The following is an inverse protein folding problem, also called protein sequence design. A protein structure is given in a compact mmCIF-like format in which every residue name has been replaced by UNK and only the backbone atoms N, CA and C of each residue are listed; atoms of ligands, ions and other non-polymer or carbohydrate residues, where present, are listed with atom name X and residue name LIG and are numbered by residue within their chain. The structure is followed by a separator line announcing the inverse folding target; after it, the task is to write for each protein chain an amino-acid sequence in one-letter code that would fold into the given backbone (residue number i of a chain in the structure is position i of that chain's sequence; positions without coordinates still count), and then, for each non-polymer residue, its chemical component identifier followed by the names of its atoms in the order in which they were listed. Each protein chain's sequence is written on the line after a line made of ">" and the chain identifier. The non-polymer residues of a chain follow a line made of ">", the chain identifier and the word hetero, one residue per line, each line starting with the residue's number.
data_IF_291782330375
#
_entry.id   IF_291782330375
#
_cell.length_a   1.000
_cell.length_b   1.000
_cell.length_c   1.000
_cell.angle_alpha   90.00
_cell.angle_beta   90.00
_cell.angle_gamma   90.00
#
_symmetry.space_group_name_H-M   'P 1'
#
loop_
_entity.id
_entity.type
_entity.pdbx_description
1 polymer ?
#
# COMPACT_ATOMS: atom_id res chain seq x y z
N UNK A 1 18.62 -12.84 11.86
CA UNK A 1 17.26 -13.55 12.17
C UNK A 1 17.35 -14.21 13.19
N UNK A 2 16.83 -14.94 14.13
CA UNK A 2 16.40 -15.92 15.01
C UNK A 2 15.13 -16.18 15.31
N UNK A 3 14.67 -17.73 14.91
CA UNK A 3 13.53 -18.52 15.44
C UNK A 3 13.62 -18.36 17.09
N UNK A 4 11.98 -17.90 17.28
CA UNK A 4 11.68 -18.06 19.20
C UNK A 4 10.75 -19.09 18.79
N UNK A 5 10.43 -19.40 19.87
CA UNK A 5 9.68 -20.49 20.81
C UNK A 5 8.11 -19.47 21.36
N UNK A 6 7.93 -19.98 21.99
CA UNK A 6 6.70 -19.10 22.77
C UNK A 6 7.08 -18.94 23.89
N UNK A 7 7.83 -19.24 24.54
CA UNK A 7 8.61 -18.75 25.72
C UNK A 7 9.19 -18.03 25.28
N UNK A 8 10.30 -17.97 24.89
CA UNK A 8 11.15 -17.04 24.54
C UNK A 8 10.54 -15.84 24.11
N UNK A 9 9.78 -15.70 22.86
CA UNK A 9 8.87 -14.86 22.93
C UNK A 9 8.02 -14.22 23.94
N UNK A 10 7.55 -14.74 24.88
CA UNK A 10 6.81 -14.16 26.24
C UNK A 10 7.62 -13.54 27.29
N UNK A 11 9.05 -14.29 27.13
CA UNK A 11 10.32 -12.99 27.44
C UNK A 11 10.18 -11.90 26.74
N UNK A 12 10.43 -11.58 25.68
CA UNK A 12 10.17 -10.07 24.96
C UNK A 12 9.27 -9.31 24.91
N UNK A 13 8.31 -10.11 24.83
CA UNK A 13 7.06 -9.65 24.33
C UNK A 13 5.75 -10.20 24.99
N UNK A 14 5.62 -9.81 27.01
CA UNK A 14 4.79 -10.79 27.68
C UNK A 14 3.39 -10.99 27.21
N UNK A 15 2.71 -9.85 26.32
CA UNK A 15 1.60 -9.54 25.90
C UNK A 15 1.00 -10.30 24.45
N UNK A 16 2.01 -10.87 24.37
CA UNK A 16 1.89 -12.14 22.73
C UNK A 16 1.29 -12.76 23.16
N UNK A 17 0.11 -13.20 21.90
CA UNK A 17 -0.40 -14.93 21.99
C UNK A 17 0.28 -15.69 20.51
N UNK A 18 1.36 -16.11 20.79
CA UNK A 18 1.48 -16.92 19.61
C UNK A 18 2.47 -18.18 19.82
N UNK A 19 2.84 -19.11 19.05
CA UNK A 19 3.39 -20.59 18.54
C UNK A 19 5.01 -20.21 18.61
N UNK A 20 5.41 -19.06 17.61
CA UNK A 20 6.95 -19.10 17.02
C UNK A 20 6.93 -17.76 16.82
N UNK A 21 8.09 -17.21 16.57
CA UNK A 21 8.38 -16.18 15.77
C UNK A 21 9.68 -15.87 15.03
N UNK A 22 9.77 -15.02 14.33
CA UNK A 22 10.83 -14.60 13.66
C UNK A 22 11.49 -13.41 14.16
N UNK A 23 12.48 -13.18 14.84
CA UNK A 23 12.94 -11.83 15.78
C UNK A 23 13.96 -11.60 14.89
N UNK A 24 13.81 -10.46 14.51
CA UNK A 24 14.87 -9.30 13.71
C UNK A 24 15.31 -8.36 14.46
N UNK A 25 16.40 -8.41 14.51
CA UNK A 25 17.06 -7.06 15.79
C UNK A 25 16.97 -5.70 15.15
N UNK A 26 17.20 -6.14 13.37
CA UNK A 26 17.61 -4.65 12.91
C UNK A 26 16.67 -4.51 12.01
N UNK A 27 15.53 -4.11 12.66
CA UNK A 27 13.82 -3.86 12.05
C UNK A 27 13.83 -2.78 12.90
N UNK A 28 13.18 -1.50 11.91
CA UNK A 28 13.15 -0.20 12.47
C UNK A 28 11.66 0.51 11.52
N UNK A 29 11.31 1.21 11.72
CA UNK A 29 10.27 2.56 11.31
C UNK A 29 10.97 3.62 11.14
N UNK A 30 10.67 4.22 9.79
CA UNK A 30 11.13 5.24 9.21
C UNK A 30 10.28 6.12 8.71
N UNK A 31 10.39 7.57 8.73
CA UNK A 31 9.36 8.42 8.11
C UNK A 31 9.82 8.81 6.52
N UNK A 32 9.11 7.91 6.11
CA UNK A 32 9.02 8.06 3.76
C UNK A 32 8.87 9.19 3.76
N UNK A 33 8.06 10.41 4.61
CA UNK A 33 7.91 11.77 3.79
C UNK A 33 9.36 12.33 4.52
N UNK A 34 9.82 12.36 5.28
CA UNK A 34 11.25 12.67 5.69
C UNK A 34 12.50 12.37 4.81
N UNK A 35 12.13 11.44 4.38
CA UNK A 35 13.55 10.49 3.27
C UNK A 35 13.24 11.15 2.05
N UNK A 36 12.14 11.05 1.66
CA UNK A 36 11.83 11.66 0.70
C UNK A 36 12.49 12.91 0.23
N UNK A 37 11.75 13.67 1.34
CA UNK A 37 12.51 15.17 1.09
C UNK A 37 13.93 15.34 1.29
N UNK A 38 14.89 14.30 2.53
CA UNK A 38 16.33 14.40 1.94
C UNK A 38 16.80 13.88 1.08
N UNK A 39 16.23 12.81 0.05
CA UNK A 39 16.67 12.38 -1.06
C UNK A 39 16.85 13.62 -2.36
N UNK A 40 15.34 13.88 -1.95
CA UNK A 40 15.55 15.20 -3.04
C UNK A 40 16.13 16.66 -3.39
N UNK A 41 16.25 16.41 -1.98
CA UNK A 41 16.88 17.93 -1.32
C UNK A 41 18.74 17.23 -1.98
N UNK A 42 19.03 15.75 -1.81
CA UNK A 42 20.37 15.44 -2.01
C UNK A 42 20.73 15.69 -3.83
N UNK A 43 19.51 14.85 -4.29
CA UNK A 43 19.04 15.23 -5.73
C UNK A 43 19.42 16.45 -6.16
N UNK A 44 18.96 17.61 -5.94
CA UNK A 44 18.53 19.12 -6.64
C UNK A 44 20.03 19.33 -6.28
N UNK A 45 21.29 19.36 -5.34
CA UNK A 45 22.88 19.77 -5.03
C UNK A 45 23.41 18.63 -6.15
N UNK A 46 22.67 17.71 -6.77
CA UNK A 46 23.51 17.12 -7.97
C UNK A 46 23.33 17.63 -9.18
N UNK A 47 22.36 18.31 -9.08
CA UNK A 47 22.09 19.31 -10.27
C UNK A 47 20.61 18.57 -10.94
N UNK A 48 19.98 17.67 -10.39
CA UNK A 48 18.76 17.27 -10.61
C UNK A 48 17.43 18.54 -10.80
N UNK A 49 16.89 18.44 -12.10
CA UNK A 49 15.66 19.74 -12.17
C UNK A 49 14.09 18.49 -11.45
N UNK A 50 13.62 19.01 -10.83
CA UNK A 50 12.08 18.73 -10.77
C UNK A 50 11.00 19.43 -11.10
N UNK A 51 10.76 19.08 -12.00
CA UNK A 51 8.95 19.61 -12.61
C UNK A 51 8.31 18.92 -11.99
N UNK A 52 7.97 20.21 -10.84
CA UNK A 52 6.14 19.63 -10.49
C UNK A 52 5.00 19.84 -10.92
N UNK A 53 3.78 19.48 -11.12
CA UNK A 53 2.17 19.69 -11.94
C UNK A 53 2.81 19.34 -12.74
N UNK A 54 3.63 18.82 -13.28
CA UNK A 54 3.96 18.05 -15.07
C UNK A 54 3.44 16.87 -15.02
N UNK A 55 2.03 16.81 -15.09
CA UNK A 55 1.53 15.14 -15.57
C UNK A 55 1.36 15.44 -16.93
N UNK A 56 2.11 13.72 -17.02
CA UNK A 56 2.50 13.35 -18.53
C UNK A 56 0.89 12.96 -18.90
N UNK A 57 0.88 13.55 -19.80
CA UNK A 57 -0.11 13.37 -21.20
C UNK A 57 -0.61 12.71 -22.27
N UNK A 58 0.47 12.46 -22.55
CA UNK A 58 0.93 11.57 -23.89
C UNK A 58 2.61 11.37 -24.16
N UNK A 59 2.81 10.51 -25.07
CA UNK A 59 4.22 10.57 -25.46
C UNK A 59 4.53 10.06 -27.54
N UNK A 60 5.21 11.06 -27.81
CA UNK A 60 5.53 10.97 -29.19
C UNK A 60 7.27 9.98 -28.63
N UNK A 61 7.41 8.86 -29.16
CA UNK A 61 8.88 7.91 -29.51
C UNK A 61 9.40 8.47 -31.32
N UNK A 62 10.47 8.50 -30.83
CA UNK A 62 11.40 8.42 -31.93
C UNK A 62 12.44 7.08 -32.05
N UNK A 63 13.13 7.11 -32.76
CA UNK A 63 14.23 5.93 -32.60
C UNK A 63 15.41 6.09 -31.65
N UNK A 64 15.33 7.31 -31.38
CA UNK A 64 16.57 7.83 -29.98
C UNK A 64 16.15 8.66 -29.00
N UNK A 65 15.06 8.74 -29.05
CA UNK A 65 14.41 10.16 -28.14
C UNK A 65 12.54 9.61 -27.83
N UNK A 66 12.47 10.04 -26.66
CA UNK A 66 10.81 10.43 -26.11
C UNK A 66 10.87 12.29 -26.41
N UNK A 67 9.74 12.41 -26.53
CA UNK A 67 8.73 14.20 -26.50
C UNK A 67 7.86 13.64 -25.66
N UNK A 68 8.27 14.03 -24.33
CA UNK A 68 7.29 13.95 -23.40
C UNK A 68 6.30 14.99 -23.08
N UNK A 69 5.05 14.89 -23.31
CA UNK A 69 4.25 16.03 -23.72
C UNK A 69 2.85 16.05 -21.90
N UNK A 70 3.12 17.37 -21.05
CA UNK A 70 2.16 17.12 -20.24
C UNK A 70 0.77 17.47 -20.40
N UNK A 71 0.53 18.11 -19.13
CA UNK A 71 -1.10 18.31 -19.61
C UNK A 71 -1.13 20.09 -19.81
N UNK A 72 -0.68 20.44 -19.43
CA UNK A 72 -0.24 22.08 -19.61
C UNK A 72 0.49 22.50 -20.99
N UNK A 73 0.15 21.67 -22.03
CA UNK A 73 0.52 21.47 -22.99
C UNK A 73 2.38 21.99 -23.44
N UNK A 74 3.36 22.18 -22.33
CA UNK A 74 4.71 22.03 -22.04
C UNK A 74 4.94 20.25 -22.69
N UNK A 75 6.38 20.27 -23.29
CA UNK A 75 7.25 19.16 -23.80
C UNK A 75 8.31 19.23 -23.09
N UNK A 76 9.07 17.82 -22.80
CA UNK A 76 10.39 17.64 -22.64
C UNK A 76 10.76 16.57 -23.38
N UNK A 77 12.02 16.46 -24.42
CA UNK A 77 12.34 15.75 -25.09
C UNK A 77 13.57 14.98 -23.97
N UNK A 78 13.75 13.54 -24.24
CA UNK A 78 14.62 13.02 -23.26
C UNK A 78 15.24 11.67 -24.15
N UNK A 79 16.49 11.32 -24.20
CA UNK A 79 17.17 10.01 -24.52
C UNK A 79 16.53 8.66 -23.59
N UNK A 80 16.34 8.88 -22.67
CA UNK A 80 15.72 7.53 -21.83
C UNK A 80 14.78 8.62 -20.75
N UNK A 81 14.09 7.12 -20.27
CA UNK A 81 12.59 7.89 -19.63
C UNK A 81 12.88 6.79 -18.48
N UNK A 82 13.01 6.86 -17.25
CA UNK A 82 12.58 5.61 -16.37
C UNK A 82 11.04 6.26 -15.82
N UNK A 83 10.24 4.94 -15.84
CA UNK A 83 8.58 5.29 -14.98
C UNK A 83 8.93 4.64 -13.66
N UNK A 84 8.64 5.95 -12.53
CA UNK A 84 8.97 5.69 -11.71
C UNK A 84 7.74 6.32 -10.55
N UNK A 85 6.48 6.19 -11.52
CA UNK A 85 5.31 6.99 -11.49
C UNK A 85 4.60 6.25 -10.12
N UNK A 86 4.63 5.32 -9.77
CA UNK A 86 4.16 4.58 -8.09
C UNK A 86 2.53 4.22 -8.64
N UNK A 87 1.60 4.24 -8.14
CA UNK A 87 0.56 3.95 -8.71
C UNK A 87 -0.27 4.10 -9.65
N UNK A 88 0.70 5.16 -10.76
CA UNK A 88 0.31 5.82 -11.98
C UNK A 88 1.01 5.01 -12.43
N UNK A 89 2.31 4.33 -12.52
CA UNK A 89 3.23 3.71 -13.77
C UNK A 89 2.65 2.87 -14.44
N UNK A 90 1.69 2.07 -14.14
CA UNK A 90 0.76 1.86 -15.44
C UNK A 90 0.14 2.51 -16.31
N UNK A 91 -0.81 3.57 -15.69
CA UNK A 91 -1.23 4.56 -16.74
C UNK A 91 0.36 5.38 -18.09
N UNK A 92 1.21 5.28 -17.44
CA UNK A 92 2.49 6.40 -17.77
C UNK A 92 2.97 4.86 -19.04
N UNK A 93 3.19 3.88 -18.48
CA UNK A 93 3.21 2.49 -19.42
C UNK A 93 2.81 2.50 -20.41
N UNK A 94 1.56 2.79 -20.21
CA UNK A 94 0.21 2.29 -21.54
C UNK A 94 0.82 3.93 -22.48
N UNK A 95 1.25 4.89 -21.53
CA UNK A 95 1.27 6.25 -22.76
C UNK A 95 2.76 5.89 -23.60
N UNK A 96 3.33 5.15 -23.32
CA UNK A 96 3.97 4.60 -23.77
C UNK A 96 4.27 3.39 -24.80
N UNK A 97 2.76 2.84 -25.19
CA UNK A 97 2.26 2.08 -25.94
C UNK A 97 2.51 0.59 -25.12
N UNK A 98 2.78 0.29 -23.80
CA UNK A 98 3.59 -0.91 -23.24
C UNK A 98 2.45 -1.18 -22.26
N UNK A 99 2.70 -2.59 -22.27
CA UNK A 99 1.79 -2.86 -21.25
C UNK A 99 0.23 -2.90 -21.21
N UNK A 100 -0.46 -3.13 -22.71
CA UNK A 100 -1.51 -2.42 -22.91
C UNK A 100 -2.82 -3.45 -22.49
N UNK A 101 -2.45 -4.28 -22.45
CA UNK A 101 -3.33 -5.36 -21.98
C UNK A 101 -3.41 -6.11 -20.51
N UNK A 102 -2.60 -4.87 -19.25
CA UNK A 102 -2.38 -5.25 -18.47
C UNK A 102 -3.48 -4.16 -17.49
N UNK A 103 -4.43 -4.51 -16.67
CA UNK A 103 -4.65 -3.88 -15.82
C UNK A 103 -3.94 -3.43 -13.88
N UNK A 104 -4.94 -2.76 -13.68
CA UNK A 104 -4.62 -2.55 -12.30
C UNK A 104 -5.65 -2.36 -10.97
N UNK A 105 -6.02 -2.74 -9.98
CA UNK A 105 -6.38 -2.09 -9.04
C UNK A 105 -5.59 -1.45 -7.57
N UNK A 106 -6.23 -0.06 -7.12
CA UNK A 106 -6.01 0.42 -6.07
C UNK A 106 -6.31 -0.29 -4.22
N UNK A 107 -5.55 -0.24 -3.51
CA UNK A 107 -6.04 -0.34 -2.08
C UNK A 107 -5.68 0.31 -1.56
N UNK A 108 -6.39 1.24 -0.52
CA UNK A 108 -6.45 1.74 0.41
C UNK A 108 -5.90 0.87 1.58
N UNK A 109 -4.42 1.08 2.60
CA UNK A 109 -4.62 0.13 3.81
C UNK A 109 -4.36 1.53 5.08
N UNK A 110 -5.65 1.01 5.99
CA UNK A 110 -5.87 1.64 6.31
C UNK A 110 -5.82 1.78 8.34
N UNK A 111 -5.23 2.67 9.53
CA UNK A 111 -4.98 2.36 10.55
C UNK A 111 -5.18 3.15 11.59
N UNK A 112 -5.37 2.22 12.60
CA UNK A 112 -5.84 3.43 14.11
C UNK A 112 -4.54 2.99 15.37
N UNK A 113 -4.54 4.04 15.12
CA UNK A 113 -3.64 4.79 16.45
C UNK A 113 -4.34 4.50 17.85
N UNK A 114 -3.16 3.74 18.97
CA UNK A 114 -3.29 3.14 19.73
C UNK A 114 -3.16 4.67 20.68
N UNK A 115 -4.07 4.28 21.52
CA UNK A 115 -3.75 5.28 23.02
C UNK A 115 -2.91 5.48 23.86
N UNK A 116 -2.07 6.52 24.45
CA UNK A 116 -1.31 6.55 25.15
C UNK A 116 -0.60 5.55 25.90
N UNK A 117 -1.69 5.25 26.66
CA UNK A 117 -2.17 4.03 28.07
C UNK A 117 -1.78 2.42 27.47
N UNK A 118 -1.61 2.38 25.96
CA UNK A 118 -1.18 0.84 25.39
C UNK A 118 -0.37 0.96 24.33
N UNK A 119 0.04 2.17 24.24
CA UNK A 119 1.34 2.47 23.07
C UNK A 119 2.45 1.53 23.14
N UNK A 120 2.44 0.97 24.61
CA UNK A 120 3.66 0.36 25.09
C UNK A 120 3.11 -1.59 25.67
N UNK A 121 1.93 -1.36 25.16
CA UNK A 121 1.60 -2.90 25.55
C UNK A 121 2.34 -3.67 24.81
N UNK A 122 2.96 -3.79 23.38
CA UNK A 122 4.28 -4.46 23.04
C UNK A 122 4.93 -3.62 22.24
N UNK A 123 6.57 -3.55 22.84
CA UNK A 123 7.41 -2.88 22.34
C UNK A 123 8.32 -3.11 20.84
N UNK A 124 8.13 -4.03 20.17
CA UNK A 124 8.29 -4.13 19.02
C UNK A 124 7.51 -4.28 17.82
N UNK A 125 7.68 -4.14 16.76
CA UNK A 125 6.65 -4.30 15.41
C UNK A 125 6.02 -5.78 15.39
N UNK A 126 4.97 -6.10 15.11
CA UNK A 126 4.51 -7.24 15.35
C UNK A 126 3.63 -7.73 14.25
N UNK A 127 4.42 -8.60 12.79
CA UNK A 127 3.80 -8.79 11.74
C UNK A 127 3.54 -10.18 12.15
N UNK A 128 1.95 -10.39 11.95
CA UNK A 128 0.99 -11.83 11.06
C UNK A 128 1.91 -12.71 9.85
N UNK A 129 2.18 -13.78 9.51
CA UNK A 129 2.01 -14.44 8.46
C UNK A 129 0.88 -14.25 8.03
N UNK A 130 0.63 -13.95 6.48
CA UNK A 130 -0.35 -13.79 5.82
C UNK A 130 -1.23 -15.15 5.11
N UNK A 131 -2.08 -14.75 5.67
CA UNK A 131 -3.27 -15.77 5.34
C UNK A 131 -3.69 -16.45 3.81
N UNK A 132 -3.30 -15.27 2.90
CA UNK A 132 -3.68 -15.64 1.54
C UNK A 132 -2.04 -15.08 0.91
N UNK A 133 -1.22 -15.87 0.79
CA UNK A 133 0.02 -15.49 0.48
C UNK A 133 0.55 -15.27 -0.81
N UNK A 134 -0.73 -15.66 -1.97
CA UNK A 134 -0.73 -15.17 -2.87
C UNK A 134 -1.52 -14.38 -3.59
N UNK A 135 -1.73 -13.32 -2.44
CA UNK A 135 -2.42 -11.89 -2.87
C UNK A 135 -1.23 -10.93 -2.36
N UNK A 136 -1.44 -9.75 -2.83
CA UNK A 136 -0.28 -8.74 -2.49
C UNK A 136 -0.76 -8.17 -0.68
N UNK A 137 -1.42 -8.95 -0.29
CA UNK A 137 -2.18 -8.49 1.16
C UNK A 137 -1.37 -8.58 2.63
N UNK A 138 -1.37 -7.89 3.13
CA UNK A 138 -0.33 -7.91 4.83
C UNK A 138 -1.86 -8.16 5.52
N UNK A 139 -2.43 -9.12 6.57
CA UNK A 139 -2.35 -9.00 7.65
C UNK A 139 -2.60 -7.75 8.44
N UNK A 140 -3.31 -7.24 8.95
CA UNK A 140 -3.14 -6.49 10.06
C UNK A 140 -1.82 -6.81 11.35
N UNK A 141 -1.67 -5.71 11.45
CA UNK A 141 -0.06 -5.67 12.32
C UNK A 141 0.06 -4.76 13.56
N UNK A 142 0.49 -4.95 14.62
CA UNK A 142 1.36 -3.63 14.79
C UNK A 142 2.36 -3.59 14.87
N UNK A 143 2.48 -1.63 14.73
CA UNK A 143 3.86 -1.07 14.30
C UNK A 143 3.78 0.19 15.48
N UNK A 144 4.80 0.33 15.53
CA UNK A 144 5.57 1.35 16.41
C UNK A 144 6.37 2.22 15.20
N UNK A 145 5.41 3.84 14.93
CA UNK A 145 5.69 4.73 14.06
C UNK A 145 7.14 5.76 14.14
N UNK A 146 7.93 5.73 13.95
CA UNK A 146 9.17 6.68 13.78
C UNK A 146 8.85 8.20 14.56
N UNK A 147 8.08 8.43 14.58
CA UNK A 147 7.04 9.66 15.32
C UNK A 147 7.17 9.37 17.00
N UNK A 148 6.35 8.27 17.58
CA UNK A 148 6.65 7.75 18.49
C UNK A 148 4.99 7.51 18.59
N UNK A 149 4.15 7.28 17.78
CA UNK A 149 2.58 6.66 17.64
C UNK A 149 2.65 5.11 17.45
N UNK A 150 1.81 4.42 18.10
CA UNK A 150 1.67 3.19 17.90
C UNK A 150 -0.04 2.92 17.16
N UNK A 151 0.18 1.78 16.39
CA UNK A 151 -0.91 1.74 15.32
C UNK A 151 -1.13 0.23 14.96
N UNK A 152 -2.46 -0.25 14.78
CA UNK A 152 -3.28 -1.20 13.94
C UNK A 152 -3.37 -1.46 13.19
N UNK A 153 -3.17 -2.55 12.26
CA UNK A 153 -3.48 -2.32 10.62
C UNK A 153 -2.25 -2.67 9.41
N UNK A 154 -2.30 -2.81 8.26
CA UNK A 154 -3.67 -1.75 7.48
C UNK A 154 -4.78 -3.31 7.42
N UNK A 155 -5.95 -2.72 6.55
CA UNK A 155 -6.90 -3.22 6.08
C UNK A 155 -6.44 -3.20 4.91
N UNK A 156 -7.27 -3.40 3.58
CA UNK A 156 -7.34 -3.46 1.84
C UNK A 156 -8.49 -3.66 1.70
N UNK A 157 -8.93 -2.11 1.42
CA UNK A 157 -10.18 -1.65 0.93
C UNK A 157 -9.83 -1.39 -0.65
N UNK A 158 -10.84 -1.75 -1.76
CA UNK A 158 -10.51 -1.16 -3.12
C UNK A 158 -11.19 0.31 -3.10
N UNK A 159 -10.37 0.91 -3.68
CA UNK A 159 -10.68 2.53 -4.08
C UNK A 159 -10.45 3.00 -5.81
N UNK A 160 -10.98 3.47 -6.21
CA UNK A 160 -10.89 3.98 -7.70
C UNK A 160 -9.81 4.65 -8.40
N UNK A 161 -8.48 5.14 -7.41
CA UNK A 161 -7.45 6.15 -7.78
C UNK A 161 -6.56 5.86 -6.60
N UNK A 162 -4.81 5.76 -7.01
CA UNK A 162 -3.89 5.85 -6.48
C UNK A 162 -3.95 7.22 -5.70
N UNK A 163 -4.76 8.06 -5.64
CA UNK A 163 -4.58 9.17 -5.11
C UNK A 163 -5.97 9.37 -3.83
N UNK A 164 -6.70 8.41 -3.86
CA UNK A 164 -8.24 8.48 -2.93
C UNK A 164 -7.50 8.35 -0.63
N UNK A 165 -7.02 8.63 -0.41
CA UNK A 165 -6.32 8.74 0.46
C UNK A 165 -7.46 9.02 1.79
N UNK A 166 -8.62 9.50 1.43
CA UNK A 166 -9.52 9.84 2.55
C UNK A 166 -10.57 10.03 1.74
N UNK A 167 -11.29 8.82 0.54
CA UNK A 167 -12.54 8.39 0.05
C UNK A 167 -12.18 7.39 -0.70
N UNK A 168 -13.63 6.93 -0.53
CA UNK A 168 -13.49 5.55 -1.28
C UNK A 168 -13.89 6.34 -3.33
N UNK A 169 -13.93 6.77 -3.54
CA UNK A 169 -14.29 7.86 -4.86
C UNK A 169 -13.93 9.07 -4.99
N UNK A 170 -12.51 9.46 -5.73
CA UNK A 170 -12.21 10.45 -5.96
C UNK A 170 -12.99 11.21 -6.54
N UNK A 171 -13.48 10.97 -7.83
CA UNK A 171 -14.45 11.80 -8.73
C UNK A 171 -15.52 10.68 -9.72
N UNK A 172 -16.42 11.48 -9.58
CA UNK A 172 -17.46 10.14 -10.85
C UNK A 172 -16.75 9.75 -11.82
N UNK A 173 -16.42 10.76 -12.86
CA UNK A 173 -15.67 10.31 -14.06
C UNK A 173 -14.56 9.21 -14.09
N UNK A 174 -13.24 9.36 -13.06
CA UNK A 174 -12.37 8.64 -12.96
C UNK A 174 -12.85 7.04 -11.60
N UNK A 175 -14.28 6.59 -11.16
CA UNK A 175 -15.03 5.52 -10.84
C UNK A 175 -15.63 5.14 -11.70
N UNK A 176 -16.35 6.14 -12.77
CA UNK A 176 -16.72 5.24 -13.59
C UNK A 176 -15.46 4.33 -14.91
N UNK A 177 -14.57 5.04 -15.21
CA UNK A 177 -13.19 4.88 -15.87
C UNK A 177 -12.49 3.41 -14.98
N UNK A 178 -12.59 3.43 -13.83
CA UNK A 178 -12.47 1.84 -13.25
C UNK A 178 -12.75 0.97 -12.91
N UNK A 179 -14.48 1.31 -12.91
CA UNK A 179 -15.46 -0.25 -13.00
C UNK A 179 -15.09 -0.17 -14.85
N UNK A 180 -15.42 0.63 -15.76
CA UNK A 180 -14.60 0.20 -16.86
C UNK A 180 -13.65 -1.15 -17.22
N UNK A 181 -12.81 -0.74 -16.90
CA UNK A 181 -11.47 -1.01 -16.54
C UNK A 181 -11.26 -2.45 -15.94
N UNK A 182 -11.85 -2.64 -15.12
CA UNK A 182 -12.07 -3.70 -14.17
C UNK A 182 -13.33 -5.03 -14.59
N UNK A 183 -14.44 -4.02 -15.64
CA UNK A 183 -15.39 -4.89 -16.13
C UNK A 183 -14.89 -5.37 -17.29
N UNK A 184 -14.31 -4.60 -18.19
CA UNK A 184 -13.29 -4.92 -19.53
C UNK A 184 -12.21 -6.03 -19.87
N UNK A 185 -11.29 -5.43 -18.74
CA UNK A 185 -9.84 -5.66 -18.63
C UNK A 185 -10.09 -7.11 -18.06
N UNK A 186 -8.37 -7.60 -17.59
CA UNK A 186 -8.02 -8.84 -16.60
C UNK A 186 -8.32 -8.79 -15.67
N UNK A 187 -8.75 -8.14 -14.99
CA UNK A 187 -9.70 -8.15 -13.69
C UNK A 187 -10.54 -8.16 -13.29
N UNK A 188 -11.54 -8.63 -14.40
CA UNK A 188 -12.57 -9.50 -14.58
C UNK A 188 -12.25 -11.06 -13.96
N UNK A 189 -11.73 -11.20 -13.98
CA UNK A 189 -10.67 -13.00 -13.64
C UNK A 189 -10.94 -12.67 -12.27
N UNK A 190 -10.24 -11.73 -11.95
CA UNK A 190 -10.17 -12.27 -10.18
C UNK A 190 -11.69 -11.76 -9.52
N UNK A 191 -11.70 -11.39 -10.04
CA UNK A 191 -13.96 -11.22 -9.21
C UNK A 191 -14.27 -12.33 -8.97
N UNK A 192 -14.04 -13.40 -10.49
CA UNK A 192 -14.72 -15.03 -10.11
C UNK A 192 -13.77 -15.36 -9.38
N UNK A 193 -12.98 -15.07 -8.33
CA UNK A 193 -12.03 -16.16 -7.57
C UNK A 193 -13.18 -15.89 -6.21
N UNK A 194 -13.70 -16.43 -5.44
CA UNK A 194 -13.91 -16.83 -4.18
C UNK A 194 -13.39 -16.46 -3.20
N UNK A 195 -12.15 -16.98 -3.28
CA UNK A 195 -10.62 -16.47 -2.28
C UNK A 195 -10.96 -14.79 -2.24
N UNK A 196 -10.42 -14.13 -3.00
CA UNK A 196 -10.65 -12.93 -3.12
C UNK A 196 -11.30 -11.84 -3.22
N UNK A 197 -12.70 -12.79 -3.45
CA UNK A 197 -13.59 -11.67 -2.95
C UNK A 197 -14.18 -12.19 -1.59
N UNK A 198 -13.80 -13.26 -0.77
CA UNK A 198 -14.48 -13.20 0.49
C UNK A 198 -13.04 -12.38 1.39
N UNK A 199 -12.13 -12.23 1.04
CA UNK A 199 -10.85 -11.21 1.64
C UNK A 199 -11.64 -9.70 1.52
N UNK A 200 -11.78 -9.54 0.44
CA UNK A 200 -12.13 -8.14 -0.03
C UNK A 200 -13.39 -7.23 0.69
N UNK A 201 -14.08 -8.83 1.11
CA UNK A 201 -15.54 -8.20 2.15
C UNK A 201 -14.94 -8.10 3.47
N UNK A 202 -13.83 -9.08 4.21
CA UNK A 202 -13.40 -8.65 5.66
C UNK A 202 -12.58 -8.01 5.22
N UNK A 203 -12.07 -7.09 4.76
CA UNK A 203 -11.19 -6.02 4.74
C UNK A 203 -12.23 -4.56 4.79
N UNK A 204 -13.22 -4.98 3.69
CA UNK A 204 -14.27 -3.77 4.00
C UNK A 204 -14.86 -3.87 4.92
N UNK A 205 -15.38 -4.51 5.75
CA UNK A 205 -15.89 -4.82 7.14
C UNK A 205 -14.77 -3.68 8.14
N UNK A 206 -13.63 -4.30 7.75
CA UNK A 206 -12.19 -3.31 8.98
C UNK A 206 -12.10 -2.58 8.65
N UNK A 207 -12.33 -1.58 7.52
CA UNK A 207 -12.93 -0.72 7.32
C UNK A 207 -13.21 0.48 8.17
N UNK A 208 -14.86 -0.24 7.76
CA UNK A 208 -16.52 0.39 8.88
C UNK A 208 -16.39 -0.05 10.18
N UNK A 209 -15.75 -0.97 10.56
CA UNK A 209 -15.37 -1.29 12.01
C UNK A 209 -14.40 -1.54 12.32
N UNK A 210 -14.05 -0.55 13.33
CA UNK A 210 -12.47 -0.81 14.29
C UNK A 210 -12.58 -1.81 15.01
N UNK A 211 -14.29 -2.51 15.70
CA UNK A 211 -13.81 -3.44 16.29
C UNK A 211 -14.04 -4.49 15.79
N UNK A 212 -13.99 -4.65 14.12
CA UNK A 212 -13.63 -5.94 13.44
C UNK A 212 -11.88 -5.72 13.03
N UNK A 213 -11.68 -4.81 12.72
CA UNK A 213 -9.97 -4.31 13.06
C UNK A 213 -9.23 -4.90 14.32
N UNK A 214 -10.00 -4.22 15.13
CA UNK A 214 -9.87 -5.01 16.26
C UNK A 214 -9.29 -6.51 16.69
N UNK A 215 -10.80 -6.89 16.35
CA UNK A 215 -10.78 -8.69 16.69
C UNK A 215 -10.11 -8.98 16.02
N UNK A 216 -9.19 -8.98 14.90
CA UNK A 216 -8.32 -9.57 13.71
C UNK A 216 -6.63 -9.35 14.24
N UNK A 217 -6.18 -8.25 15.32
CA UNK A 217 -5.42 -8.08 15.98
C UNK A 217 -5.38 -8.76 17.52
N UNK A 218 -6.42 -9.16 18.26
CA UNK A 218 -6.56 -9.61 19.37
C UNK A 218 -6.24 -11.53 19.06
N UNK A 219 -6.32 -11.73 18.30
CA UNK A 219 -6.19 -13.07 18.38
C UNK A 219 -4.09 -13.04 18.43
N UNK A 220 -3.44 -12.25 18.30
CA UNK A 220 -2.20 -12.26 18.88
C UNK A 220 -1.54 -11.51 19.83
N UNK A 221 -2.58 -10.26 20.06
CA UNK A 221 -2.44 -8.81 21.14
C UNK A 221 -3.28 -9.84 21.78
N UNK A 222 -4.08 -10.19 23.00
CA UNK A 222 -5.51 -10.06 23.23
C UNK A 222 -6.33 -9.49 24.37
N UNK A 223 -5.16 -8.42 24.79
CA UNK A 223 -5.21 -7.45 25.92
C UNK A 223 -6.36 -5.91 25.58
N UNK A 224 -6.07 -5.87 23.78
CA UNK A 224 -6.35 -4.74 23.32
C UNK A 224 -8.16 -4.73 23.12
N UNK A 225 -8.61 -3.44 23.36
CA UNK A 225 -10.13 -3.17 23.13
C UNK A 225 -10.29 -2.45 21.75
N UNK A 226 -11.52 -2.42 21.15
CA UNK A 226 -11.86 -0.88 20.69
C UNK A 226 -11.53 0.40 20.99
N UNK A 227 -11.63 0.46 22.65
CA UNK A 227 -11.72 2.03 22.92
C UNK A 227 -10.34 2.11 23.13
N UNK A 228 -9.28 1.28 22.94
CA UNK A 228 -8.07 1.34 22.92
C UNK A 228 -7.66 2.49 21.62
N UNK A 229 -7.98 2.78 20.58
CA UNK A 229 -7.26 3.18 19.49
C UNK A 229 -8.90 4.31 18.90
N UNK A 230 -8.36 5.70 19.83
CA UNK A 230 -9.82 6.61 19.71
C UNK A 230 -9.57 7.20 18.63
N UNK A 231 -8.26 7.58 17.35
CA UNK A 231 -8.47 7.81 16.37
C UNK A 231 -7.74 7.25 15.05
N UNK A 232 -8.01 7.78 13.95
CA UNK A 232 -7.88 7.02 12.90
C UNK A 232 -6.22 7.45 12.59
N UNK A 233 -5.58 6.33 12.04
CA UNK A 233 -4.17 6.50 11.15
C UNK A 233 -3.74 7.16 10.45
N UNK A 234 -2.17 6.99 9.88
CA UNK A 234 -2.44 7.41 8.21
C UNK A 234 -2.90 6.12 7.26
N UNK A 235 -3.35 6.73 6.14
CA UNK A 235 -3.33 5.52 4.93
C UNK A 235 -2.57 5.75 4.26
N UNK A 236 -2.77 4.53 3.36
CA UNK A 236 -1.24 4.33 2.27
C UNK A 236 -2.02 3.63 1.14
N UNK A 237 -2.10 3.90 -0.18
CA UNK A 237 -2.04 3.25 -1.19
C UNK A 237 -0.96 2.16 -1.72
N UNK A 238 -1.87 1.01 -1.93
CA UNK A 238 -0.77 -0.06 -2.73
C UNK A 238 -1.82 -0.10 -4.47
N UNK A 239 -1.11 -0.15 -5.33
CA UNK A 239 -1.63 -0.67 -6.83
C UNK A 239 -0.73 -1.52 -7.33
N UNK A 240 -1.37 -2.95 -6.98
CA UNK A 240 -0.63 -4.17 -7.75
C UNK A 240 -1.63 -3.65 -9.26
N UNK A 241 -0.20 -4.90 -9.89
CA UNK A 241 -0.53 -5.24 -11.36
C UNK A 241 -1.42 -6.06 -11.72
N UNK A 242 -2.10 -5.93 -12.54
CA UNK A 242 -2.96 -7.54 -12.94
C UNK A 242 -2.64 -8.02 -14.12
N UNK A 243 -2.07 -9.28 -14.66
CA UNK A 243 -1.49 -9.57 -15.69
C UNK A 243 -2.59 -9.85 -16.68
N UNK A 244 -2.81 -9.81 -17.61
CA UNK A 244 -3.15 -10.25 -18.79
C UNK A 244 -4.36 -12.28 -18.36
N UNK A 245 -3.41 -12.98 -17.69
CA UNK A 245 -4.03 -13.62 -17.36
C UNK A 245 -4.71 -13.83 -15.94
N UNK A 246 -5.59 -12.71 -15.37
CA UNK A 246 -5.84 -12.25 -14.63
C UNK A 246 -5.03 -12.68 -12.60
N UNK A 247 -4.17 -12.69 -13.34
CA UNK A 247 -2.71 -12.88 -11.60
C UNK A 247 -2.37 -11.77 -11.27
N UNK A 248 -2.14 -11.16 -10.04
CA UNK A 248 -1.34 -10.28 -9.41
C UNK A 248 0.21 -10.50 -10.35
N UNK A 249 0.95 -9.52 -10.46
CA UNK A 249 2.38 -9.26 -10.93
C UNK A 249 2.88 -9.59 -9.75
N UNK A 250 4.19 -10.36 -9.33
CA UNK A 250 4.40 -10.50 -7.81
C UNK A 250 6.10 -9.90 -8.10
N UNK A 251 6.74 -9.84 -9.33
CA UNK A 251 7.50 -9.27 -9.95
C UNK A 251 7.65 -7.93 -10.86
N UNK A 252 8.51 -7.09 -10.26
CA UNK A 252 8.50 -5.90 -11.01
C UNK A 252 10.12 -5.59 -10.73
#
# INVERSE_FOLDING_TARGET
>A
ISILDSNELKQKEPNLNCHSGLYCTKEGSTNYGLLTKAVSELSKKNGTNFLLKHNVKYVEETSDQANIIFSDNSSLTANFVINCAGGNSLDVAKKFRLLKDYSDLHFRGEYWVADSNIANLVKTNIYTVPRYPEFPFLDPHWIKRANGETEIGPNAVPVDSPEAYDSFITDIPTALSKITDIVTGSTKKLLLNTDFISLISKEFLSSISKSAMVERVKKFIPAIKPEDFPKRGTAGIRTPVISPEGNFVSEM
#
